data_IF_929363472958
#
_entry.id   IF_929363472958
#
_cell.length_a   1.000
_cell.length_b   1.000
_cell.length_c   1.000
_cell.angle_alpha   90.00
_cell.angle_beta   90.00
_cell.angle_gamma   90.00
#
_symmetry.space_group_name_H-M   'P 1'
#
loop_
_entity.id
_entity.type
_entity.pdbx_description
1 polymer ?
#
# COMPACT_ATOMS: atom_id res chain seq x y z
N UNK A 1 86.64 -37.23 2.12
CA UNK A 1 86.87 -37.44 0.60
C UNK A 1 85.48 -37.97 0.51
N UNK A 2 84.49 -37.67 -0.44
CA UNK A 2 84.08 -38.28 -2.00
C UNK A 2 83.48 -39.55 -1.32
N UNK A 3 81.78 -40.01 -2.06
CA UNK A 3 81.49 -38.40 -3.25
C UNK A 3 79.85 -38.76 -3.46
N UNK A 4 79.49 -38.10 -4.21
CA UNK A 4 77.78 -38.17 -4.10
C UNK A 4 77.52 -39.26 -5.35
N UNK A 5 75.98 -39.80 -5.32
CA UNK A 5 74.95 -39.01 -6.39
C UNK A 5 73.63 -39.84 -5.75
N UNK A 6 72.95 -39.42 -5.93
CA UNK A 6 71.77 -38.42 -6.15
C UNK A 6 71.21 -38.14 -7.35
N UNK A 7 69.91 -38.03 -7.29
CA UNK A 7 68.57 -37.53 -7.93
C UNK A 7 67.57 -38.95 -9.10
N UNK A 8 66.58 -38.48 -9.39
CA UNK A 8 65.34 -39.12 -9.90
C UNK A 8 64.65 -40.19 -10.11
N UNK A 9 63.28 -40.24 -10.21
CA UNK A 9 62.28 -39.73 -10.00
C UNK A 9 60.70 -39.88 -9.57
N UNK A 10 60.03 -38.56 -8.79
CA UNK A 10 59.15 -38.72 -9.08
C UNK A 10 57.88 -38.95 -10.31
N UNK A 11 56.56 -39.71 -10.28
CA UNK A 11 55.39 -38.47 -10.07
C UNK A 11 54.28 -40.26 -9.33
N UNK A 12 53.36 -40.19 -8.51
CA UNK A 12 52.29 -38.73 -8.38
C UNK A 12 51.69 -38.94 -6.17
N UNK A 13 50.28 -39.15 -6.31
CA UNK A 13 49.71 -38.76 -5.39
C UNK A 13 48.55 -40.12 -5.54
N UNK A 14 48.08 -40.12 -3.53
CA UNK A 14 46.61 -40.36 -3.43
C UNK A 14 46.57 -41.50 -1.97
N UNK A 15 45.39 -41.45 -1.16
CA UNK A 15 44.36 -40.55 -0.42
C UNK A 15 44.06 -40.80 0.47
N UNK A 16 44.09 -40.77 1.73
CA UNK A 16 43.14 -40.48 2.79
C UNK A 16 42.99 -41.26 3.79
N UNK A 17 43.04 -41.60 5.24
CA UNK A 17 43.11 -40.31 5.89
C UNK A 17 42.77 -41.26 7.64
N UNK A 18 43.52 -40.80 8.63
CA UNK A 18 43.35 -41.24 9.74
C UNK A 18 42.07 -41.01 10.61
N UNK A 19 41.52 -42.01 10.47
CA UNK A 19 40.23 -42.28 12.18
C UNK A 19 40.71 -42.17 13.63
N UNK A 20 41.52 -41.05 14.03
CA UNK A 20 41.29 -40.97 15.43
C UNK A 20 39.85 -40.75 16.44
N UNK A 21 39.17 -42.20 16.84
CA UNK A 21 38.37 -41.74 17.41
C UNK A 21 38.59 -40.77 18.94
N UNK A 22 38.33 -38.96 18.76
CA UNK A 22 38.51 -38.15 19.36
C UNK A 22 36.59 -37.83 20.07
N UNK A 23 36.33 -37.91 21.30
CA UNK A 23 34.86 -38.31 21.63
C UNK A 23 34.53 -36.02 21.67
N UNK A 24 34.19 -35.32 20.90
CA UNK A 24 33.70 -34.31 20.68
C UNK A 24 32.49 -34.16 21.91
N UNK A 25 32.55 -33.97 23.35
CA UNK A 25 31.76 -33.52 23.90
C UNK A 25 31.27 -31.97 22.58
N UNK A 26 30.06 -32.58 22.67
CA UNK A 26 28.76 -31.31 22.32
C UNK A 26 28.85 -30.18 23.28
N UNK A 27 30.49 -29.09 23.15
CA UNK A 27 30.64 -27.81 24.09
C UNK A 27 29.69 -26.77 23.49
N UNK A 28 28.32 -26.75 24.28
CA UNK A 28 27.66 -25.89 23.85
C UNK A 28 27.80 -23.87 24.43
N UNK A 29 28.91 -23.50 23.79
CA UNK A 29 29.32 -22.40 24.32
C UNK A 29 28.68 -21.61 23.03
N UNK A 30 27.91 -20.69 23.53
CA UNK A 30 27.54 -19.11 22.77
C UNK A 30 27.89 -18.36 22.82
N UNK A 31 28.60 -17.78 21.78
CA UNK A 31 29.26 -16.03 21.29
C UNK A 31 28.36 -15.59 21.87
N UNK A 32 28.15 -14.57 23.25
CA UNK A 32 26.87 -13.16 23.10
C UNK A 32 28.18 -11.83 22.45
N UNK A 33 27.74 -11.25 21.75
CA UNK A 33 28.22 -9.54 21.31
C UNK A 33 28.19 -9.01 22.01
N UNK A 34 29.26 -8.07 22.87
CA UNK A 34 28.81 -7.00 23.81
C UNK A 34 29.82 -5.68 22.96
N UNK A 35 29.33 -4.77 23.23
CA UNK A 35 30.32 -3.29 22.61
C UNK A 35 31.84 -3.78 21.78
N UNK A 36 31.44 -4.41 20.27
CA UNK A 36 32.12 -4.89 19.72
C UNK A 36 33.42 -6.35 20.11
N UNK A 37 32.89 -6.65 20.90
CA UNK A 37 34.02 -7.89 21.60
C UNK A 37 32.72 -9.26 21.79
N UNK A 38 33.46 -10.48 21.62
CA UNK A 38 32.56 -11.59 21.44
C UNK A 38 32.77 -12.36 23.02
N UNK A 39 32.08 -12.53 23.75
CA UNK A 39 31.83 -13.49 25.04
C UNK A 39 31.30 -14.98 24.98
N UNK A 40 32.03 -15.60 25.57
CA UNK A 40 31.48 -16.96 25.61
C UNK A 40 31.00 -17.22 26.82
N UNK A 41 29.62 -18.23 26.47
CA UNK A 41 28.92 -17.88 27.30
C UNK A 41 28.28 -19.47 27.59
N UNK A 42 28.06 -20.06 28.56
CA UNK A 42 27.23 -21.59 28.54
C UNK A 42 25.54 -20.82 28.42
N UNK A 43 25.42 -22.13 27.41
CA UNK A 43 24.24 -22.33 27.05
C UNK A 43 22.84 -21.55 28.08
N UNK A 44 23.28 -22.55 29.55
CA UNK A 44 22.01 -21.97 30.42
C UNK A 44 21.96 -20.59 30.69
N UNK A 45 23.14 -20.04 30.93
CA UNK A 45 23.55 -18.91 31.23
C UNK A 45 23.05 -17.98 30.37
N UNK A 46 22.74 -18.07 28.51
CA UNK A 46 22.47 -18.06 27.92
C UNK A 46 20.98 -17.91 28.04
N UNK A 47 20.53 -18.93 27.89
CA UNK A 47 18.74 -19.33 28.42
C UNK A 47 18.18 -18.65 29.50
N UNK A 48 18.97 -18.59 30.56
CA UNK A 48 18.13 -17.18 31.66
C UNK A 48 18.30 -16.38 31.00
N UNK A 49 19.49 -15.43 30.74
CA UNK A 49 19.65 -14.09 29.94
C UNK A 49 18.41 -13.49 29.30
N UNK A 50 18.12 -14.96 28.22
CA UNK A 50 17.15 -14.94 27.38
C UNK A 50 15.53 -14.58 27.99
N UNK A 51 15.75 -15.21 28.87
CA UNK A 51 14.33 -15.88 29.72
C UNK A 51 14.33 -14.33 30.58
N UNK A 52 14.95 -13.71 31.35
CA UNK A 52 14.95 -12.78 31.86
C UNK A 52 14.86 -11.27 31.51
N UNK A 53 15.51 -11.33 30.09
CA UNK A 53 15.02 -10.50 28.86
C UNK A 53 13.72 -10.32 27.83
N UNK A 54 13.33 -11.67 28.23
CA UNK A 54 11.94 -11.90 27.69
C UNK A 54 11.24 -11.02 28.65
N UNK A 55 10.83 -10.96 30.41
CA UNK A 55 10.10 -10.85 31.09
C UNK A 55 10.18 -9.17 30.81
N UNK A 56 11.63 -8.61 30.90
CA UNK A 56 11.68 -7.03 30.02
C UNK A 56 10.88 -6.76 28.75
N UNK A 57 11.01 -7.59 27.80
CA UNK A 57 10.55 -7.08 26.80
C UNK A 57 9.20 -7.22 26.54
N UNK A 58 8.54 -8.24 27.34
CA UNK A 58 6.97 -7.82 28.02
C UNK A 58 6.82 -6.63 28.67
N UNK A 59 7.49 -6.16 28.78
CA UNK A 59 7.67 -4.51 29.25
C UNK A 59 8.14 -3.24 29.00
N UNK A 60 8.45 -4.33 27.43
CA UNK A 60 8.01 -2.90 26.43
C UNK A 60 7.07 -2.35 25.80
N UNK A 61 6.47 -1.25 26.89
CA UNK A 61 5.78 -0.05 25.98
C UNK A 61 6.04 0.18 24.92
N UNK A 62 5.10 0.23 23.98
CA UNK A 62 5.62 0.77 22.63
C UNK A 62 5.77 2.20 22.82
N UNK A 63 6.63 2.76 22.63
CA UNK A 63 7.65 4.34 22.29
C UNK A 63 6.35 4.88 22.25
N UNK A 64 6.04 6.23 22.64
CA UNK A 64 4.88 7.14 22.77
C UNK A 64 5.18 7.41 21.18
N UNK A 65 6.12 8.00 20.49
CA UNK A 65 6.02 7.95 19.07
C UNK A 65 4.77 6.51 18.55
N UNK A 66 4.80 5.58 18.50
CA UNK A 66 4.33 4.37 18.21
C UNK A 66 2.81 4.39 17.75
N UNK A 67 2.44 4.50 19.44
CA UNK A 67 1.17 4.31 19.85
C UNK A 67 0.34 6.02 19.10
N UNK A 68 1.49 6.98 19.20
CA UNK A 68 0.77 7.98 18.69
C UNK A 68 0.95 7.87 16.66
N UNK A 69 1.88 7.02 16.11
CA UNK A 69 1.33 6.70 14.77
C UNK A 69 0.35 5.78 14.67
N UNK A 70 -0.15 5.04 15.50
CA UNK A 70 -1.40 3.77 15.15
C UNK A 70 -2.72 4.44 15.34
N UNK A 71 -2.39 5.54 16.35
CA UNK A 71 -3.75 6.71 16.44
C UNK A 71 -4.31 7.51 15.71
N UNK A 72 -3.20 8.32 14.90
CA UNK A 72 -3.06 8.86 13.77
C UNK A 72 -3.40 8.10 12.47
N UNK A 73 -2.94 7.09 12.78
CA UNK A 73 -3.38 6.01 11.09
C UNK A 73 -4.83 5.47 10.98
N UNK A 74 -5.72 4.95 12.32
CA UNK A 74 -6.54 4.13 12.70
C UNK A 74 -7.57 5.80 12.23
N UNK A 75 -7.18 6.98 12.58
CA UNK A 75 -8.29 8.12 12.68
C UNK A 75 -8.28 8.71 10.90
N UNK A 76 -7.04 8.60 10.68
CA UNK A 76 -6.85 8.85 8.95
C UNK A 76 -7.37 8.00 8.12
N UNK A 77 -7.60 6.80 8.69
CA UNK A 77 -8.66 5.75 7.94
C UNK A 77 -9.67 5.63 8.06
N UNK A 78 -10.59 6.47 9.20
CA UNK A 78 -12.00 6.29 9.63
C UNK A 78 -12.47 7.29 8.93
N UNK A 79 -11.58 8.64 8.86
CA UNK A 79 -12.05 9.91 8.32
C UNK A 79 -12.01 9.57 7.04
N UNK A 80 -11.50 8.89 5.87
CA UNK A 80 -11.25 8.23 4.49
C UNK A 80 -12.25 7.66 4.30
N UNK A 81 -12.89 6.57 5.49
CA UNK A 81 -13.99 5.81 5.22
C UNK A 81 -15.22 6.61 4.84
N UNK A 82 -15.50 7.42 6.01
CA UNK A 82 -16.14 8.51 5.89
C UNK A 82 -16.26 9.15 4.44
N UNK A 83 -15.39 10.02 4.21
CA UNK A 83 -15.35 10.50 2.99
C UNK A 83 -16.01 9.79 1.69
N UNK A 84 -14.97 8.31 1.81
CA UNK A 84 -15.13 7.84 0.48
C UNK A 84 -16.78 7.52 0.63
N UNK A 85 -17.54 7.30 1.66
CA UNK A 85 -19.09 6.87 1.67
C UNK A 85 -19.24 8.34 0.97
N UNK A 86 -19.41 9.98 1.99
CA UNK A 86 -19.90 10.75 0.89
C UNK A 86 -19.61 10.94 -0.01
N UNK A 87 -18.48 10.61 -0.84
CA UNK A 87 -17.97 10.81 -1.98
C UNK A 87 -18.89 9.61 -2.92
N UNK A 88 -19.26 8.77 -2.56
CA UNK A 88 -20.36 7.58 -3.62
C UNK A 88 -21.45 8.46 -3.19
N UNK A 89 -22.02 8.35 -2.00
CA UNK A 89 -23.38 9.56 -2.75
C UNK A 89 -23.71 10.67 -3.34
N UNK A 90 -22.80 11.41 -3.09
CA UNK A 90 -22.12 13.02 -3.92
C UNK A 90 -22.69 12.41 -5.20
N UNK A 91 -21.45 11.85 -5.41
CA UNK A 91 -21.44 10.95 -7.08
C UNK A 91 -23.12 10.46 -7.29
N UNK A 92 -23.40 9.64 -6.40
CA UNK A 92 -24.57 9.47 -7.81
C UNK A 92 -25.59 10.06 -6.98
N UNK A 93 -26.09 11.34 -6.32
CA UNK A 93 -27.16 12.26 -6.53
C UNK A 93 -26.29 13.01 -7.81
N UNK A 94 -25.20 13.33 -7.61
CA UNK A 94 -25.04 14.26 -8.84
C UNK A 94 -25.18 13.59 -10.62
N UNK A 95 -24.91 12.70 -10.21
CA UNK A 95 -25.23 11.34 -11.57
C UNK A 95 -26.61 11.60 -11.82
N UNK A 96 -27.22 11.65 -10.44
CA UNK A 96 -28.80 11.73 -11.14
C UNK A 96 -29.39 12.77 -11.51
N UNK A 97 -28.83 14.15 -11.10
CA UNK A 97 -28.82 15.32 -10.91
C UNK A 97 -28.84 15.50 -12.75
N UNK A 98 -27.69 15.17 -13.13
CA UNK A 98 -27.16 15.17 -14.54
C UNK A 98 -28.16 14.43 -15.70
N UNK A 99 -28.54 13.25 -15.65
CA UNK A 99 -29.04 11.96 -16.25
C UNK A 99 -30.65 13.02 -16.07
N UNK A 100 -31.33 13.31 -14.92
CA UNK A 100 -33.00 13.43 -14.86
C UNK A 100 -33.28 14.68 -14.69
N UNK A 101 -31.97 15.92 -14.12
CA UNK A 101 -32.65 17.06 -13.88
C UNK A 101 -31.46 18.42 -14.74
N UNK A 102 -30.61 17.77 -15.50
CA UNK A 102 -29.62 18.84 -15.78
C UNK A 102 -30.20 19.35 -17.21
N UNK A 103 -30.90 20.40 -17.76
CA UNK A 103 -30.93 21.11 -19.16
C UNK A 103 -30.25 22.09 -19.29
N UNK A 104 -29.59 22.77 -20.40
CA UNK A 104 -28.74 23.58 -20.82
C UNK A 104 -29.52 25.10 -20.18
N UNK A 105 -30.94 25.29 -20.47
CA UNK A 105 -31.91 26.70 -19.97
C UNK A 105 -31.35 26.66 -18.22
N UNK A 106 -31.22 25.26 -17.36
CA UNK A 106 -31.66 24.84 -15.66
C UNK A 106 -29.71 25.24 -15.23
N UNK A 107 -29.15 24.73 -16.03
CA UNK A 107 -27.74 24.04 -15.87
C UNK A 107 -26.96 25.54 -16.22
N UNK A 108 -27.37 26.87 -17.17
CA UNK A 108 -26.86 27.97 -17.29
C UNK A 108 -27.13 28.78 -16.10
N UNK A 109 -28.31 28.70 -15.55
CA UNK A 109 -28.71 29.24 -14.64
C UNK A 109 -28.71 29.23 -13.13
N UNK A 110 -28.80 27.90 -12.68
CA UNK A 110 -28.48 27.76 -11.67
C UNK A 110 -27.18 26.93 -11.10
N UNK A 111 -26.89 25.99 -12.21
CA UNK A 111 -25.21 25.37 -11.83
C UNK A 111 -24.15 25.48 -12.40
N UNK A 112 -24.15 27.08 -13.03
CA UNK A 112 -23.23 27.97 -13.04
C UNK A 112 -22.03 28.48 -11.63
N UNK A 113 -22.58 28.89 -10.87
CA UNK A 113 -22.29 29.22 -9.77
C UNK A 113 -21.77 27.99 -8.58
N UNK A 114 -22.48 27.01 -8.79
CA UNK A 114 -22.09 25.76 -8.14
C UNK A 114 -21.60 24.69 -8.86
N UNK A 115 -21.00 24.83 -10.05
CA UNK A 115 -19.84 24.35 -10.37
C UNK A 115 -18.59 23.83 -10.13
N UNK A 116 -17.87 25.21 -9.97
CA UNK A 116 -16.68 25.08 -8.96
C UNK A 116 -16.61 24.21 -7.26
N UNK A 117 -17.32 24.75 -6.50
CA UNK A 117 -17.52 24.06 -5.03
C UNK A 117 -17.52 22.58 -5.29
N UNK A 118 -19.26 22.37 -6.51
CA UNK A 118 -18.85 20.83 -6.53
C UNK A 118 -17.58 20.27 -6.99
N UNK A 119 -16.80 20.73 -8.34
CA UNK A 119 -15.50 20.29 -8.55
C UNK A 119 -14.90 20.10 -7.92
N UNK A 120 -14.41 21.29 -6.69
CA UNK A 120 -13.61 21.07 -5.78
C UNK A 120 -13.65 20.05 -4.46
N UNK A 121 -15.07 19.85 -4.48
CA UNK A 121 -15.51 18.77 -3.52
C UNK A 121 -15.20 17.54 -4.38
N UNK A 122 -15.45 17.08 -5.46
CA UNK A 122 -14.99 15.72 -5.99
C UNK A 122 -13.09 16.00 -6.00
N UNK A 123 -12.62 17.22 -6.56
CA UNK A 123 -11.45 17.09 -6.56
C UNK A 123 -10.50 16.37 -5.01
N UNK A 124 -10.85 16.91 -4.00
CA UNK A 124 -10.63 16.66 -2.81
C UNK A 124 -10.60 15.38 -1.96
N UNK A 125 -11.93 14.98 -2.16
CA UNK A 125 -12.86 13.62 -1.79
C UNK A 125 -11.66 12.53 -2.84
N UNK A 126 -11.09 12.82 -3.89
CA UNK A 126 -10.59 11.57 -4.75
C UNK A 126 -9.71 11.54 -4.78
N UNK A 127 -8.65 12.68 -3.88
CA UNK A 127 -7.35 13.29 -3.63
C UNK A 127 -7.30 12.37 -2.48
N UNK A 128 -8.21 12.75 -1.54
CA UNK A 128 -7.77 11.78 -0.26
C UNK A 128 -7.95 10.10 -0.33
N UNK A 129 -9.23 9.80 -1.00
CA UNK A 129 -9.30 8.55 -1.60
C UNK A 129 -8.32 7.66 -1.89
N UNK A 130 -7.22 8.97 -2.97
CA UNK A 130 -6.25 8.16 -3.43
C UNK A 130 -4.94 8.48 -2.86
N UNK A 131 -5.12 8.98 -1.32
CA UNK A 131 -3.68 9.05 -0.22
C UNK A 131 -4.22 7.75 0.27
N UNK A 132 -5.93 7.54 1.10
CA UNK A 132 -6.07 6.44 1.46
C UNK A 132 -6.26 5.13 0.64
N UNK A 133 -5.89 4.84 -0.44
CA UNK A 133 -5.66 4.02 -1.45
C UNK A 133 -3.71 3.49 -1.19
N UNK A 134 -3.17 4.13 -1.31
CA UNK A 134 -2.08 4.30 -1.13
C UNK A 134 -1.56 3.93 -0.11
N UNK A 135 -1.96 4.41 1.12
CA UNK A 135 -1.44 3.94 2.24
C UNK A 135 -1.63 2.00 2.68
N UNK A 136 -2.46 1.85 2.41
CA UNK A 136 -2.78 0.25 1.99
C UNK A 136 -1.45 -0.57 0.86
N UNK A 137 -1.16 0.05 0.17
CA UNK A 137 -0.43 -0.44 -0.79
C UNK A 137 1.07 -0.56 -0.14
N UNK A 138 1.58 0.25 0.40
CA UNK A 138 3.04 0.29 1.03
C UNK A 138 3.36 -1.06 1.75
N UNK A 139 2.25 -1.35 2.50
CA UNK A 139 2.04 -2.65 3.18
C UNK A 139 2.59 -4.30 2.80
N UNK A 140 2.53 -3.59 0.86
CA UNK A 140 2.59 -4.24 0.02
C UNK A 140 3.76 -4.64 -1.07
N UNK A 141 5.29 -5.21 -0.37
CA UNK A 141 6.48 -5.16 -0.77
C UNK A 141 6.42 -5.41 -2.05
N UNK A 142 5.64 -6.01 -2.98
CA UNK A 142 5.15 -6.72 -4.07
C UNK A 142 4.22 -5.84 -5.21
N UNK A 143 4.86 -4.56 -4.89
CA UNK A 143 3.99 -3.50 -6.01
C UNK A 143 3.94 -3.52 -7.46
N UNK A 144 5.00 -4.04 -8.16
CA UNK A 144 5.04 -4.76 -9.70
C UNK A 144 4.28 -6.05 -10.19
N UNK A 145 4.00 -6.93 -8.89
CA UNK A 145 3.46 -8.19 -8.96
C UNK A 145 2.04 -8.03 -8.70
N UNK A 146 1.53 -7.28 -7.48
CA UNK A 146 0.74 -7.11 -7.00
C UNK A 146 0.04 -6.31 -8.20
N UNK A 147 0.56 -5.71 -9.06
CA UNK A 147 -0.15 -4.56 -9.76
C UNK A 147 -0.68 -6.15 -11.04
N UNK A 148 0.25 -6.70 -11.20
CA UNK A 148 0.13 -8.30 -12.22
C UNK A 148 -1.35 -8.98 -11.71
N UNK A 149 -0.85 -9.11 -10.79
CA UNK A 149 -1.88 -9.53 -10.05
C UNK A 149 -3.02 -8.90 -9.51
N UNK A 150 -3.06 -7.48 -9.68
CA UNK A 150 -4.36 -6.89 -9.28
C UNK A 150 -5.21 -6.71 -10.25
N UNK A 151 -5.70 -7.51 -11.61
CA UNK A 151 -6.43 -7.76 -12.16
C UNK A 151 -6.97 -8.69 -11.50
N UNK A 152 -6.28 -9.98 -10.92
CA UNK A 152 -6.58 -10.93 -10.33
C UNK A 152 -6.58 -10.87 -9.06
N UNK A 153 -7.62 -10.15 -8.18
CA UNK A 153 -9.03 -10.05 -7.34
C UNK A 153 -8.09 -9.40 -5.71
N UNK A 154 -7.14 -9.16 -5.75
CA UNK A 154 -6.90 -8.70 -4.36
C UNK A 154 -6.68 -7.14 -4.05
N UNK A 155 -7.87 -6.94 -3.32
CA UNK A 155 -8.59 -5.76 -3.46
C UNK A 155 -7.72 -4.27 -3.65
N UNK A 156 -6.53 -4.41 -3.03
CA UNK A 156 -5.60 -3.30 -3.29
C UNK A 156 -5.36 -2.21 -4.28
N UNK A 157 -5.07 -3.07 -5.07
CA UNK A 157 -5.06 -2.60 -6.88
C UNK A 157 -6.05 -1.65 -7.15
N UNK A 158 -7.32 -2.44 -7.06
CA UNK A 158 -8.73 -2.07 -7.42
C UNK A 158 -8.94 -0.89 -6.73
N UNK A 159 -8.85 -0.70 -5.66
CA UNK A 159 -9.05 1.00 -4.17
C UNK A 159 -8.38 2.21 -5.63
N UNK A 160 -6.72 1.64 -5.67
CA UNK A 160 -5.82 2.51 -6.68
C UNK A 160 -6.46 2.82 -8.00
N UNK A 161 -6.68 1.81 -8.62
CA UNK A 161 -7.66 1.80 -10.03
C UNK A 161 -8.54 3.00 -10.41
N UNK A 162 -9.47 2.94 -9.37
CA UNK A 162 -11.09 3.31 -8.95
C UNK A 162 -10.73 4.53 -8.78
N UNK A 163 -10.16 5.53 -7.78
CA UNK A 163 -9.20 6.33 -7.33
C UNK A 163 -8.86 7.51 -8.32
N UNK A 164 -7.84 6.41 -9.62
CA UNK A 164 -7.04 6.99 -10.48
C UNK A 164 -8.28 7.77 -11.55
N UNK A 165 -9.39 6.73 -11.98
CA UNK A 165 -10.29 6.66 -12.82
C UNK A 165 -10.81 7.98 -12.50
N UNK A 166 -11.30 7.99 -11.50
CA UNK A 166 -12.37 8.63 -10.69
C UNK A 166 -11.65 10.14 -10.61
N UNK A 167 -10.24 10.57 -10.53
CA UNK A 167 -9.53 11.81 -10.42
C UNK A 167 -9.47 12.28 -11.60
N UNK A 168 -9.03 11.46 -12.71
CA UNK A 168 -9.09 11.61 -14.60
C UNK A 168 -10.34 12.13 -15.04
N UNK A 169 -11.03 11.34 -14.43
CA UNK A 169 -12.78 11.94 -14.58
C UNK A 169 -12.96 12.97 -14.21
N UNK A 170 -12.62 13.13 -13.15
CA UNK A 170 -13.07 14.68 -11.89
C UNK A 170 -12.46 15.81 -13.15
N UNK A 171 -10.95 15.86 -13.26
CA UNK A 171 -10.27 16.56 -13.99
C UNK A 171 -10.55 16.95 -15.24
N UNK A 172 -11.19 16.36 -16.58
CA UNK A 172 -11.93 16.07 -17.66
C UNK A 172 -12.87 16.97 -17.39
N UNK A 173 -13.92 16.36 -16.38
CA UNK A 173 -15.11 17.07 -16.15
C UNK A 173 -15.00 18.60 -15.51
N UNK A 174 -13.89 19.02 -15.43
CA UNK A 174 -13.54 20.55 -14.92
C UNK A 174 -13.64 21.30 -16.41
N UNK A 175 -12.89 20.92 -17.46
CA UNK A 175 -13.25 21.28 -18.54
C UNK A 175 -15.38 21.96 -19.15
N UNK A 176 -15.51 20.88 -19.47
CA UNK A 176 -16.86 20.56 -19.43
C UNK A 176 -17.79 21.64 -18.55
N UNK A 177 -17.58 21.73 -17.00
CA UNK A 177 -17.86 22.24 -15.81
C UNK A 177 -17.99 23.86 -16.07
N UNK A 178 -16.14 24.27 -16.90
CA UNK A 178 -15.73 25.82 -17.41
C UNK A 178 -16.50 25.75 -18.89
N UNK A 179 -16.61 25.14 -19.57
CA UNK A 179 -17.57 25.23 -21.00
C UNK A 179 -19.21 25.73 -20.42
N UNK A 180 -19.54 24.70 -19.32
CA UNK A 180 -21.19 26.05 -18.91
C UNK A 180 -21.35 26.40 -18.34
N UNK A 181 -20.27 26.52 -17.70
CA UNK A 181 -20.17 28.17 -17.52
C UNK A 181 -19.85 29.46 -18.12
N UNK A 182 -19.15 28.91 -19.32
CA UNK A 182 -18.65 30.00 -20.25
C UNK A 182 -19.44 30.86 -20.90
N UNK A 183 -18.91 31.90 -21.51
CA UNK A 183 -20.39 32.99 -22.18
C UNK A 183 -20.61 31.75 -23.63
N UNK A 184 -21.69 32.33 -24.14
CA UNK A 184 -22.44 31.67 -25.37
C UNK A 184 -21.88 31.66 -26.22
N UNK A 185 -20.61 32.89 -26.65
CA UNK A 185 -20.18 32.95 -28.01
C UNK A 185 -18.90 31.92 -27.94
N UNK A 186 -18.58 31.30 -26.78
CA UNK A 186 -17.29 30.72 -26.72
C UNK A 186 -17.83 29.02 -26.96
N UNK A 187 -19.08 28.89 -25.88
CA UNK A 187 -19.55 27.62 -26.57
C UNK A 187 -19.70 27.33 -28.01
N UNK A 188 -19.77 28.11 -28.90
CA UNK A 188 -20.59 28.04 -30.37
C UNK A 188 -19.27 27.49 -31.06
N UNK A 189 -18.10 27.97 -31.23
CA UNK A 189 -16.71 27.58 -31.57
C UNK A 189 -16.33 26.00 -31.45
N UNK A 190 -16.43 25.70 -30.22
CA UNK A 190 -16.07 24.09 -29.75
C UNK A 190 -17.32 23.14 -30.63
N UNK A 191 -18.42 23.60 -31.17
CA UNK A 191 -19.06 22.36 -31.49
C UNK A 191 -18.73 22.03 -32.60
N UNK A 192 -18.17 22.70 -33.82
CA UNK A 192 -17.39 22.45 -35.12
C UNK A 192 -16.13 21.34 -34.18
N UNK A 193 -15.85 20.91 -33.04
CA UNK A 193 -14.59 20.41 -33.22
C UNK A 193 -14.62 18.81 -32.40
N UNK A 194 -15.74 18.99 -31.61
CA UNK A 194 -15.66 17.93 -30.49
C UNK A 194 -17.20 16.49 -31.39
N UNK A 195 -16.48 15.61 -31.64
CA UNK A 195 -17.47 14.46 -32.48
C UNK A 195 -18.98 14.07 -31.18
N UNK A 196 -18.82 14.28 -29.65
CA UNK A 196 -19.76 14.19 -29.56
C UNK A 196 -20.19 15.21 -28.21
N UNK A 197 -21.68 15.36 -28.20
CA UNK A 197 -22.23 16.44 -27.44
C UNK A 197 -22.08 16.34 -25.81
N UNK A 198 -21.09 17.78 -25.60
CA UNK A 198 -20.31 17.92 -24.45
C UNK A 198 -21.25 18.00 -23.53
N UNK A 199 -22.65 17.85 -23.18
CA UNK A 199 -23.42 17.97 -22.74
C UNK A 199 -23.99 16.39 -22.02
N UNK A 200 -23.79 15.13 -23.11
CA UNK A 200 -23.61 14.14 -22.94
C UNK A 200 -22.71 13.56 -22.69
N UNK A 201 -20.98 14.18 -22.82
CA UNK A 201 -19.75 13.67 -22.47
C UNK A 201 -19.69 14.00 -20.61
N UNK A 202 -20.08 15.17 -20.37
CA UNK A 202 -20.23 15.41 -19.12
C UNK A 202 -21.41 14.69 -18.23
N UNK A 203 -22.18 14.93 -18.52
CA UNK A 203 -23.30 13.07 -17.83
C UNK A 203 -22.94 11.85 -18.14
N UNK A 204 -21.88 11.17 -19.28
CA UNK A 204 -21.17 10.01 -18.94
C UNK A 204 -20.17 10.36 -17.94
N UNK A 205 -19.43 11.27 -17.75
CA UNK A 205 -18.25 11.74 -16.50
C UNK A 205 -18.18 11.65 -15.43
N UNK A 206 -19.84 12.32 -14.91
CA UNK A 206 -20.62 12.33 -13.77
C UNK A 206 -20.86 10.92 -13.58
N UNK A 207 -21.38 10.35 -14.57
CA UNK A 207 -21.80 8.72 -14.30
C UNK A 207 -20.56 7.71 -13.91
N UNK A 208 -19.33 8.46 -14.31
CA UNK A 208 -18.19 7.47 -13.97
C UNK A 208 -17.66 7.86 -12.36
N UNK A 209 -17.56 8.99 -12.22
CA UNK A 209 -17.55 9.50 -10.89
C UNK A 209 -18.27 8.99 -9.77
N UNK A 210 -20.13 8.49 -10.10
CA UNK A 210 -20.85 8.03 -9.46
C UNK A 210 -20.16 6.72 -9.43
N UNK A 211 -19.97 5.82 -10.37
CA UNK A 211 -19.76 4.53 -10.70
C UNK A 211 -17.79 4.23 -9.67
N UNK A 212 -17.30 4.89 -10.44
CA UNK A 212 -15.77 5.24 -9.50
C UNK A 212 -15.96 5.05 -7.60
N UNK A 213 -16.58 6.18 -7.51
CA UNK A 213 -16.88 6.19 -5.79
C UNK A 213 -18.01 5.26 -5.07
N UNK A 214 -18.81 4.70 -6.15
CA UNK A 214 -19.65 3.67 -5.06
C UNK A 214 -18.85 2.42 -5.47
N UNK A 215 -17.97 1.81 -5.98
CA UNK A 215 -17.40 0.70 -6.42
C UNK A 215 -15.64 1.19 -5.38
N UNK A 216 -15.41 2.38 -5.33
CA UNK A 216 -14.45 2.30 -3.84
C UNK A 216 -14.56 2.13 -2.75
N UNK A 217 -16.09 3.05 -2.60
CA UNK A 217 -16.13 2.47 -1.14
C UNK A 217 -17.01 0.91 -0.75
N UNK A 218 -17.59 0.59 -1.82
CA UNK A 218 -17.87 -0.81 -1.76
C UNK A 218 -16.59 -1.59 -1.80
N UNK A 219 -15.69 -1.90 -2.14
CA UNK A 219 -14.49 -2.89 -2.06
C UNK A 219 -13.57 -2.23 -0.54
N UNK A 220 -13.99 -0.94 -0.32
CA UNK A 220 -13.61 -0.98 1.09
C UNK A 220 -14.08 -1.43 2.26
N UNK A 221 -15.55 -0.97 2.05
CA UNK A 221 -16.56 -1.90 2.80
C UNK A 221 -16.36 -3.70 3.03
N UNK A 222 -16.30 -4.00 1.93
CA UNK A 222 -16.04 -5.40 1.34
C UNK A 222 -14.45 -6.06 2.57
N UNK A 223 -13.68 -5.20 2.47
CA UNK A 223 -12.31 -5.17 2.62
C UNK A 223 -11.61 -4.70 3.79
N UNK A 224 -12.88 -4.60 5.07
CA UNK A 224 -12.37 -4.31 6.36
C UNK A 224 -11.76 -4.59 7.20
N UNK A 225 -11.21 -5.81 7.14
CA UNK A 225 -9.73 -6.86 7.50
C UNK A 225 -8.77 -6.74 7.40
N UNK A 226 -8.16 -5.80 6.41
CA UNK A 226 -6.96 -6.14 5.78
C UNK A 226 -5.53 -5.20 6.40
N UNK A 227 -6.18 -5.26 7.91
CA UNK A 227 -4.93 -4.15 8.82
C UNK A 227 -4.04 -5.38 9.10
N UNK A 228 -3.24 -5.59 8.41
CA UNK A 228 -2.30 -5.84 8.01
C UNK A 228 -1.21 -5.49 9.25
N UNK A 229 -1.05 -4.26 9.21
CA UNK A 229 -0.67 -3.23 10.22
C UNK A 229 -0.78 -3.70 11.91
N UNK A 230 -1.98 -3.00 12.14
CA UNK A 230 -2.50 -3.57 12.83
C UNK A 230 -2.57 -5.01 13.84
N UNK A 231 -2.46 -6.14 12.72
CA UNK A 231 -1.61 -7.25 12.81
C UNK A 231 -0.55 -7.95 13.34
N UNK A 232 0.54 -7.11 12.35
CA UNK A 232 1.87 -7.08 12.86
C UNK A 232 2.24 -6.91 13.81
N UNK A 233 1.62 -5.35 14.33
CA UNK A 233 2.09 -5.02 15.24
C UNK A 233 1.64 -5.34 16.40
N UNK A 234 0.73 -6.10 16.52
CA UNK A 234 -0.23 -7.09 17.23
C UNK A 234 0.19 -8.59 18.09
N UNK A 235 0.97 -9.02 16.18
CA UNK A 235 1.81 -10.27 16.64
C UNK A 235 3.42 -10.38 16.07
N UNK A 236 4.56 -9.78 16.46
CA UNK A 236 5.31 -10.06 15.52
C UNK A 236 6.47 -11.15 15.54
N UNK A 237 5.65 -12.23 16.51
CA UNK A 237 6.13 -13.51 16.20
C UNK A 237 5.80 -14.17 15.33
N UNK A 238 4.84 -14.20 14.40
CA UNK A 238 4.35 -14.66 13.44
C UNK A 238 5.25 -14.13 11.88
N UNK A 239 5.89 -13.71 12.16
CA UNK A 239 7.16 -13.62 11.25
C UNK A 239 8.32 -14.44 11.10
N UNK A 240 8.90 -15.13 11.98
CA UNK A 240 9.76 -15.37 12.60
C UNK A 240 9.27 -17.43 12.43
N UNK A 241 8.15 -17.25 12.76
CA UNK A 241 7.01 -18.76 12.58
C UNK A 241 7.09 -19.38 10.98
N UNK A 242 7.42 -18.73 10.00
CA UNK A 242 7.53 -19.08 8.43
C UNK A 242 8.98 -18.60 8.12
N UNK A 243 10.01 -19.01 8.80
CA UNK A 243 11.29 -19.14 8.67
C UNK A 243 11.94 -20.25 9.33
N UNK A 244 11.02 -20.70 10.54
CA UNK A 244 11.96 -22.02 10.63
C UNK A 244 11.01 -23.68 10.93
N UNK A 245 10.69 -23.94 10.16
CA UNK A 245 10.79 -25.51 9.50
C UNK A 245 11.25 -25.70 8.22
N UNK A 246 11.95 -27.08 8.32
CA UNK A 246 13.07 -27.33 6.56
C UNK A 246 12.22 -28.19 5.97
#
# INVERSE_FOLDING_TARGET
>A
MLKQIQKSKDEEAGKNDTITAILSQPVCDVFVQHDKSFRQTDRKQYEKMLEARTDDFVSITPSESVHAALTIQTTFHNISFIIQGFLSGFGTFHAVFAFAFADIDILHKGYTWLAMPIQATFYACFVISTIAALDKLEISSSLMDNLKRGLSLQSGGLDILLCLIGTVATLVSALYDEWLAGPMKQREEIWDIIVVDPLVAWRLLSGIRAVAGLLNWLLLALSPNSNILLKQIRNPESVHENCEVP
#
